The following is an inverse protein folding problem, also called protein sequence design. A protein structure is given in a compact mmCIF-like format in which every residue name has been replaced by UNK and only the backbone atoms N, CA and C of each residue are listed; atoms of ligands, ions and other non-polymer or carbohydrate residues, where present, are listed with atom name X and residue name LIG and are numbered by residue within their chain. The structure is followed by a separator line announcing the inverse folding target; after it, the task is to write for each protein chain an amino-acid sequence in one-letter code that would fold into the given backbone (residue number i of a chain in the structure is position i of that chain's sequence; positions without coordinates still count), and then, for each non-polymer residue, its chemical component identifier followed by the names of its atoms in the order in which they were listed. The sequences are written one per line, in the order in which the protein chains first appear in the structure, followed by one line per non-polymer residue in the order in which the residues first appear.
data_IF_055136692385
#
_entry.id   IF_055136692385
#
_cell.length_a   1.000
_cell.length_b   1.000
_cell.length_c   1.000
_cell.angle_alpha   90.00
_cell.angle_beta   90.00
_cell.angle_gamma   90.00
#
_symmetry.space_group_name_H-M   'P 1'
#
loop_
_entity.id
_entity.type
_entity.pdbx_description
1 polymer ?
#
# COMPACT_ATOMS: atom_id res chain seq x y z
N UNK A 1 5.06 -32.12 2.18
CA UNK A 1 5.88 -31.86 0.69
C UNK A 1 6.02 -30.93 -0.19
N UNK A 2 5.38 -30.01 0.15
CA UNK A 2 5.24 -28.68 -1.12
C UNK A 2 5.86 -27.60 -0.83
N UNK A 3 5.75 -27.25 0.43
CA UNK A 3 6.76 -25.57 0.80
C UNK A 3 8.40 -25.96 0.85
N UNK A 4 8.97 -27.27 0.49
CA UNK A 4 9.98 -26.83 0.64
C UNK A 4 10.54 -26.89 -1.31
N UNK A 5 9.29 -27.23 -2.08
CA UNK A 5 9.21 -27.33 -3.32
C UNK A 5 9.32 -26.01 -3.66
N UNK A 6 8.31 -25.25 -3.19
CA UNK A 6 7.88 -23.88 -3.71
C UNK A 6 9.36 -23.07 -3.75
N UNK A 7 9.70 -23.17 -1.98
CA UNK A 7 10.80 -21.97 -1.92
C UNK A 7 11.97 -22.69 -2.97
N UNK A 8 12.45 -24.03 -3.25
CA UNK A 8 13.09 -24.30 -3.95
C UNK A 8 12.81 -23.76 -5.47
N UNK A 9 12.11 -23.84 -6.26
CA UNK A 9 11.11 -22.88 -7.23
C UNK A 9 11.01 -21.49 -7.05
N UNK A 10 11.28 -20.60 -6.04
CA UNK A 10 11.22 -19.37 -5.88
C UNK A 10 13.12 -18.70 -5.45
N UNK A 11 13.91 -20.15 -5.45
CA UNK A 11 15.66 -19.92 -5.50
C UNK A 11 16.13 -20.34 -6.73
N UNK A 12 15.23 -21.14 -7.40
CA UNK A 12 15.97 -21.20 -9.09
C UNK A 12 15.33 -20.23 -9.86
N UNK A 13 14.80 -19.42 -10.09
CA UNK A 13 13.96 -18.13 -10.54
C UNK A 13 14.53 -16.95 -9.92
N UNK A 14 15.07 -16.75 -8.58
CA UNK A 14 16.03 -15.84 -8.09
C UNK A 14 17.62 -16.50 -9.05
N UNK A 15 17.99 -17.26 -8.88
CA UNK A 15 18.86 -17.53 -9.42
C UNK A 15 19.46 -17.58 -11.28
N UNK A 16 18.48 -18.01 -11.96
CA UNK A 16 18.30 -17.67 -13.01
C UNK A 16 18.37 -15.97 -13.23
N UNK A 17 17.72 -15.60 -12.78
CA UNK A 17 17.83 -13.93 -12.86
C UNK A 17 18.61 -13.08 -12.65
N UNK A 18 19.34 -13.38 -11.81
CA UNK A 18 20.30 -12.55 -10.90
C UNK A 18 21.72 -13.58 -11.02
N UNK A 19 22.36 -12.69 -12.38
CA UNK A 19 23.77 -13.17 -12.87
C UNK A 19 24.40 -12.43 -11.95
N UNK A 20 25.02 -13.17 -10.56
CA UNK A 20 26.11 -12.67 -9.69
C UNK A 20 25.69 -11.56 -8.66
N UNK A 21 24.94 -10.71 -8.65
CA UNK A 21 24.39 -10.00 -7.78
C UNK A 21 23.20 -10.11 -7.00
N UNK A 22 22.73 -10.38 -6.50
CA UNK A 22 21.11 -10.83 -5.93
C UNK A 22 21.55 -9.53 -4.48
N UNK A 23 20.32 -8.38 -4.56
CA UNK A 23 20.33 -7.06 -4.36
C UNK A 23 18.79 -7.58 -3.57
N UNK A 24 18.09 -6.77 -2.49
CA UNK A 24 16.96 -6.87 -1.85
C UNK A 24 15.69 -6.84 -2.56
N UNK A 25 16.00 -5.02 -3.39
CA UNK A 25 15.36 -5.13 -4.51
C UNK A 25 14.73 -6.01 -5.51
N UNK A 26 16.05 -6.32 -6.33
CA UNK A 26 15.41 -7.47 -7.22
C UNK A 26 15.32 -8.47 -6.75
N UNK A 27 15.20 -9.26 -5.35
CA UNK A 27 14.47 -10.33 -4.74
C UNK A 27 13.44 -10.13 -4.63
N UNK A 28 13.23 -9.11 -4.01
CA UNK A 28 11.51 -8.50 -3.75
C UNK A 28 10.88 -8.36 -5.50
N UNK A 29 11.38 -7.97 -6.36
CA UNK A 29 10.94 -7.91 -7.80
C UNK A 29 10.35 -9.13 -8.51
N UNK A 30 11.39 -10.17 -8.22
CA UNK A 30 11.18 -11.68 -8.32
C UNK A 30 10.25 -12.15 -7.62
N UNK A 31 10.01 -11.69 -6.35
CA UNK A 31 8.79 -11.81 -5.16
C UNK A 31 7.58 -11.33 -5.85
N UNK A 32 7.51 -10.49 -6.69
CA UNK A 32 6.43 -9.35 -6.77
C UNK A 32 5.68 -8.67 -5.53
N UNK A 33 6.97 -8.51 -4.28
CA UNK A 33 6.67 -7.64 -3.11
C UNK A 33 7.19 -5.86 -3.51
N UNK A 34 6.30 -5.52 -3.34
CA UNK A 34 6.36 -4.02 -3.15
C UNK A 34 6.93 -3.82 -1.80
N UNK A 35 7.92 -2.19 -1.89
CA UNK A 35 8.64 -2.13 -0.56
C UNK A 35 7.73 -1.01 0.34
N UNK A 36 8.04 -0.82 1.52
CA UNK A 36 7.66 -0.12 2.15
C UNK A 36 7.30 1.05 1.80
N UNK A 37 8.70 1.64 1.77
CA UNK A 37 8.90 2.83 1.00
C UNK A 37 7.33 3.43 -0.18
N UNK A 38 7.31 2.41 -1.28
CA UNK A 38 6.37 2.75 -2.29
C UNK A 38 5.15 2.79 -1.39
N UNK A 39 4.89 1.90 -0.67
CA UNK A 39 3.41 2.37 0.07
C UNK A 39 3.46 4.02 0.45
N UNK A 40 4.41 3.97 1.50
CA UNK A 40 4.39 5.37 2.00
C UNK A 40 4.76 6.49 1.05
N UNK A 41 5.16 6.51 0.45
CA UNK A 41 4.98 7.45 -1.10
C UNK A 41 3.29 7.45 -1.61
N UNK A 42 3.07 6.26 -1.72
CA UNK A 42 2.03 6.43 -2.08
C UNK A 42 0.47 6.87 -1.19
N UNK A 43 0.42 6.64 0.02
CA UNK A 43 -0.03 7.21 0.89
C UNK A 43 0.36 9.22 1.78
N UNK A 44 1.20 9.16 0.72
CA UNK A 44 1.70 10.62 1.26
C UNK A 44 1.19 11.65 0.36
N UNK A 45 0.81 10.63 -0.69
CA UNK A 45 -0.09 11.34 -2.09
C UNK A 45 -1.22 10.99 -2.05
N UNK A 46 -1.77 9.97 -1.63
CA UNK A 46 -3.20 10.34 -1.18
C UNK A 46 -3.73 11.18 0.30
N UNK A 47 -2.99 11.60 0.70
CA UNK A 47 -2.89 12.44 2.40
C UNK A 47 -2.98 13.94 1.57
N UNK A 48 -2.12 14.06 0.74
CA UNK A 48 -2.02 15.40 -0.42
C UNK A 48 -2.68 15.63 -1.34
N UNK A 49 -4.02 15.03 -1.47
CA UNK A 49 -4.45 14.80 -2.00
C UNK A 49 -4.61 15.10 -4.18
N UNK A 50 -2.96 13.97 -3.95
CA UNK A 50 -2.62 14.29 -5.47
C UNK A 50 -2.67 13.31 -6.64
N UNK A 51 -4.18 13.33 -6.65
CA UNK A 51 -4.82 12.14 -7.54
C UNK A 51 -4.21 11.70 -9.12
N UNK A 52 -3.39 12.93 -9.53
CA UNK A 52 -3.03 12.42 -10.63
C UNK A 52 -1.81 11.65 -10.44
N UNK A 53 -1.00 11.80 -9.49
CA UNK A 53 0.24 11.74 -9.27
C UNK A 53 0.55 10.36 -8.82
N UNK A 54 -0.89 10.10 -7.70
CA UNK A 54 -0.89 8.52 -7.30
C UNK A 54 -1.42 7.94 -8.46
N UNK A 55 -2.04 8.03 -9.30
CA UNK A 55 -2.55 7.29 -10.78
C UNK A 55 -1.35 7.08 -11.53
N UNK A 56 -0.41 7.93 -11.93
CA UNK A 56 0.88 7.69 -12.69
C UNK A 56 1.75 7.03 -11.74
N UNK A 57 2.51 6.89 -10.30
CA UNK A 57 2.54 5.83 -9.67
C UNK A 57 2.25 4.62 -9.53
N UNK A 58 0.29 4.18 -9.58
CA UNK A 58 0.39 2.85 -10.28
C UNK A 58 0.37 2.39 -11.37
N UNK A 59 -0.08 3.36 -12.65
CA UNK A 59 0.84 2.58 -13.44
C UNK A 59 2.51 2.78 -13.79
N UNK A 60 2.91 3.18 -13.15
CA UNK A 60 4.62 2.39 -13.21
C UNK A 60 4.64 1.06 -12.58
N UNK A 61 3.99 1.01 -11.41
CA UNK A 61 3.91 -0.11 -9.99
C UNK A 61 3.65 -1.13 -11.36
N UNK A 62 2.44 -1.15 -12.16
CA UNK A 62 1.54 -1.84 -13.00
C UNK A 62 2.84 -2.68 -14.11
N UNK A 63 3.74 -1.02 -14.81
CA UNK A 63 4.53 -1.34 -15.68
C UNK A 63 5.54 -2.44 -15.13
N UNK A 64 5.62 -2.19 -14.21
CA UNK A 64 7.27 -3.01 -13.67
C UNK A 64 6.71 -4.35 -13.10
N UNK A 65 5.59 -4.93 -13.48
CA UNK A 65 4.73 -5.98 -13.55
C UNK A 65 4.39 -6.47 -12.37
N UNK A 66 3.91 -5.73 -11.69
CA UNK A 66 2.99 -5.97 -10.17
C UNK A 66 1.68 -5.63 -10.30
N UNK A 67 1.04 -6.94 -9.55
CA UNK A 67 -0.63 -6.97 -10.27
C UNK A 67 -1.33 -5.70 -9.19
N UNK A 68 -2.23 -5.00 -10.00
CA UNK A 68 -3.32 -4.01 -9.47
C UNK A 68 -3.92 -4.77 -8.25
N UNK A 69 -4.16 -6.14 -7.84
CA UNK A 69 -4.55 -6.70 -6.90
C UNK A 69 -3.93 -6.75 -5.66
N UNK A 70 -2.61 -7.26 -5.99
CA UNK A 70 -1.14 -7.24 -4.99
C UNK A 70 -0.99 -5.63 -4.20
N UNK A 71 -1.20 -5.14 -5.36
CA UNK A 71 -1.11 -3.55 -4.57
C UNK A 71 -2.13 -3.39 -3.45
N UNK A 72 -3.61 -3.84 -4.11
CA UNK A 72 -4.58 -2.65 -3.09
C UNK A 72 -4.39 -3.64 -2.17
N UNK A 73 -4.46 -4.92 -2.05
CA UNK A 73 -4.16 -5.69 -1.00
C UNK A 73 -3.09 -5.27 -0.04
N UNK A 74 -2.27 -5.05 -0.68
CA UNK A 74 -0.88 -4.47 -0.38
C UNK A 74 -1.33 -2.75 0.69
N UNK A 75 -1.66 -1.72 -0.21
CA UNK A 75 -2.15 -0.91 0.48
C UNK A 75 -3.10 -0.69 1.45
N UNK A 76 -4.35 -1.55 1.62
CA UNK A 76 -5.10 -2.04 3.15
C UNK A 76 -4.05 -2.59 4.41
N UNK A 77 -3.08 -3.27 4.06
CA UNK A 77 -2.14 -3.73 4.56
C UNK A 77 -1.29 -2.45 5.55
N UNK A 78 -1.31 -1.56 4.48
CA UNK A 78 0.11 -0.41 4.83
C UNK A 78 -0.97 0.57 5.79
N UNK A 79 -2.36 1.10 5.62
CA UNK A 79 -3.12 1.77 6.32
C UNK A 79 -3.29 1.25 7.67
N UNK A 80 -3.90 -0.05 7.69
CA UNK A 80 -3.59 -1.08 8.99
C UNK A 80 -2.77 -0.95 9.69
N UNK A 81 -1.12 -0.79 9.29
CA UNK A 81 -0.02 -0.59 10.18
C UNK A 81 0.11 0.53 10.57
N UNK A 82 -0.40 1.60 9.63
CA UNK A 82 0.18 3.65 9.83
C UNK A 82 -1.39 3.23 10.83
N UNK A 83 -2.65 3.15 11.24
CA UNK A 83 -3.22 2.93 12.35
C UNK A 83 -2.50 2.66 13.52
N UNK A 84 -1.90 1.31 13.54
CA UNK A 84 -1.42 0.31 14.48
C UNK A 84 -0.25 1.16 14.64
N UNK A 85 0.64 2.29 14.17
CA UNK A 85 1.55 3.01 14.75
C UNK A 85 1.07 4.03 15.71
N UNK A 86 -0.36 4.35 15.42
CA UNK A 86 -0.49 5.61 15.72
C UNK A 86 -0.95 5.70 17.76
N UNK A 87 -0.57 4.15 18.37
CA UNK A 87 -0.88 3.22 19.39
C UNK A 87 0.36 2.67 19.89
N UNK A 88 1.42 3.12 21.02
CA UNK A 88 2.26 2.49 21.30
C UNK A 88 2.37 1.06 21.92
N UNK A 89 1.16 0.03 21.89
CA UNK A 89 0.47 -1.14 22.41
C UNK A 89 0.39 -1.64 20.81
N UNK A 90 -0.29 -1.44 20.16
CA UNK A 90 -0.14 -1.65 18.38
C UNK A 90 0.60 -1.72 17.52
N UNK A 91 1.68 -0.51 18.23
CA UNK A 91 3.08 -0.73 17.31
C UNK A 91 4.06 -1.59 17.23
N UNK A 92 3.83 -2.41 19.10
CA UNK A 92 4.53 -3.60 19.00
C UNK A 92 4.18 -4.88 18.18
N UNK A 93 2.91 -4.46 17.24
CA UNK A 93 2.55 -5.94 16.80
C UNK A 93 2.90 -5.79 14.92
N UNK A 94 3.48 -4.63 14.54
CA UNK A 94 4.08 -4.14 13.31
C UNK A 94 5.25 -5.00 13.30
N UNK A 95 5.23 -6.47 12.49
CA UNK A 95 6.55 -6.74 12.10
C UNK A 95 7.79 -6.23 11.43
N UNK A 96 8.09 -5.05 11.45
CA UNK A 96 9.20 -4.88 11.26
C UNK A 96 10.16 -4.14 11.71
N UNK A 97 11.63 -3.26 11.21
CA UNK A 97 12.54 -2.83 11.88
C UNK A 97 11.74 -1.89 12.27
N UNK A 98 13.08 -1.37 13.84
CA UNK A 98 12.36 0.12 14.63
C UNK A 98 12.65 1.48 13.68
N UNK A 99 13.33 1.76 12.28
CA UNK A 99 13.31 2.64 11.37
C UNK A 99 12.14 2.73 10.94
N UNK A 100 11.79 1.29 9.93
CA UNK A 100 10.36 1.56 9.63
C UNK A 100 9.33 1.79 10.19
N UNK A 101 9.45 1.27 11.35
CA UNK A 101 8.46 1.72 12.56
C UNK A 101 8.35 3.37 12.48
N UNK A 102 9.29 4.12 12.89
CA UNK A 102 9.54 5.46 13.00
C UNK A 102 9.02 5.56 12.19
N UNK A 103 9.02 5.46 10.61
CA UNK A 103 8.38 6.10 9.24
C UNK A 103 7.32 5.84 9.54
N UNK A 104 6.09 5.24 10.01
CA UNK A 104 5.25 4.80 10.23
C UNK A 104 4.66 5.45 11.32
N UNK A 105 5.41 6.03 12.24
CA UNK A 105 4.83 6.89 13.19
C UNK A 105 4.58 8.44 12.73
N UNK A 106 5.66 8.55 12.35
CA UNK A 106 5.68 9.98 11.49
C UNK A 106 4.43 10.26 10.35
N UNK A 107 4.36 9.49 9.22
CA UNK A 107 3.06 9.41 8.56
C UNK A 107 1.70 9.38 9.13
N UNK A 108 1.88 8.26 10.36
CA UNK A 108 0.64 8.33 10.68
C UNK A 108 0.00 9.29 11.32
N UNK A 109 1.19 10.35 12.09
CA UNK A 109 0.26 11.64 12.94
C UNK A 109 0.17 12.79 11.83
N UNK A 110 -0.04 12.39 10.02
CA UNK A 110 -0.51 13.36 9.52
C UNK A 110 -2.30 13.38 9.65
N UNK A 111 -2.36 11.82 9.81
CA UNK A 111 -3.76 11.20 9.76
C UNK A 111 -5.12 11.13 10.79
N UNK A 112 -6.16 11.52 10.35
CA UNK A 112 -7.36 11.03 12.03
C UNK A 112 -7.52 9.29 11.94
N UNK A 113 -7.48 8.98 12.97
CA UNK A 113 -7.64 7.36 12.68
C UNK A 113 -9.07 7.02 12.03
N UNK A 114 -10.33 7.94 11.99
CA UNK A 114 -11.14 7.61 10.77
C UNK A 114 -10.72 7.71 9.76
N UNK A 115 -10.09 8.59 9.44
CA UNK A 115 -9.67 8.69 7.87
C UNK A 115 -8.54 7.14 7.30
N UNK A 116 -7.75 6.65 8.75
CA UNK A 116 -7.12 5.38 8.48
C UNK A 116 -8.06 4.08 8.06
N UNK A 117 -8.84 4.24 9.37
CA UNK A 117 -10.35 3.06 9.07
C UNK A 117 -10.65 3.33 7.94
N UNK A 118 -10.91 4.43 6.97
CA UNK A 118 -11.79 4.40 5.84
C UNK A 118 -10.84 4.42 4.58
N UNK A 119 -9.68 4.71 4.95
CA UNK A 119 -8.70 4.16 3.93
C UNK A 119 -8.67 2.66 3.91
N UNK A 120 -9.03 1.76 5.29
CA UNK A 120 -8.57 0.33 5.11
C UNK A 120 -10.02 0.07 4.47
N UNK A 121 -11.06 0.31 4.62
CA UNK A 121 -12.55 -0.17 4.31
C UNK A 121 -12.25 -0.02 2.46
N UNK A 122 -11.73 1.42 2.43
CA UNK A 122 -11.79 1.61 0.27
C UNK A 122 -11.09 0.39 0.38
N UNK A 123 -9.88 0.27 0.44
CA UNK A 123 -8.82 -0.91 0.11
C UNK A 123 -9.26 -2.14 0.19
N UNK A 124 -10.37 -2.81 1.31
CA UNK A 124 -10.90 -4.07 1.30
C UNK A 124 -12.03 -3.94 0.35
N UNK A 125 -12.85 -3.48 0.33
CA UNK A 125 -13.96 -3.38 -0.73
C UNK A 125 -13.31 -2.94 -2.31
N UNK A 126 -12.44 -2.46 -2.82
CA UNK A 126 -12.32 -3.21 -3.69
C UNK A 126 -11.21 -4.38 -4.03
N UNK A 127 -10.23 -4.96 -3.00
CA UNK A 127 -9.82 -6.26 -2.98
C UNK A 127 -11.22 -7.07 -3.13
N UNK A 128 -12.01 -7.46 -2.67
CA UNK A 128 -12.81 -8.51 -2.55
C UNK A 128 -13.82 -8.18 -3.65
N UNK A 129 -14.25 -6.98 -4.50
CA UNK A 129 -14.44 -6.76 -5.64
C UNK A 129 -14.18 -7.04 -7.00
N UNK A 130 -12.47 -7.20 -6.58
CA UNK A 130 -11.57 -7.05 -7.51
C UNK A 130 -11.85 -8.00 -8.76
N UNK A 131 -12.23 -9.11 -8.24
CA UNK A 131 -12.21 -10.69 -9.14
C UNK A 131 -13.36 -10.44 -9.63
N UNK A 132 -14.96 -10.36 -9.53
CA UNK A 132 -15.99 -9.65 -9.60
C UNK A 132 -15.96 -8.92 -10.53
N UNK A 133 -15.23 -7.99 -10.59
CA UNK A 133 -15.65 -6.47 -11.30
C UNK A 133 -15.06 -6.88 -13.01
N UNK A 134 -15.84 -6.66 -13.70
CA UNK A 134 -15.87 -6.06 -15.45
C UNK A 134 -14.70 -5.73 -15.92
N UNK A 135 -14.19 -4.88 -15.09
CA UNK A 135 -12.98 -4.10 -15.06
C UNK A 135 -11.91 -3.86 -13.59
N UNK A 136 -11.30 -5.32 -13.14
CA UNK A 136 -10.52 -4.70 -11.91
C UNK A 136 -9.48 -3.76 -12.07
N UNK A 137 -8.87 -3.24 -13.13
CA UNK A 137 -8.00 -2.10 -12.81
C UNK A 137 -8.90 -1.02 -13.11
N UNK A 138 -9.71 -0.51 -13.66
CA UNK A 138 -10.62 0.42 -12.74
C UNK A 138 -10.82 0.61 -11.60
N UNK A 139 -11.31 -1.06 -11.01
CA UNK A 139 -12.12 -1.32 -9.52
C UNK A 139 -10.77 -0.17 -8.43
N UNK A 140 -9.05 -0.73 -8.58
CA UNK A 140 -8.26 -0.16 -8.20
C UNK A 140 -7.92 1.03 -8.39
N UNK A 141 -7.78 1.86 -9.25
CA UNK A 141 -7.96 3.14 -9.78
C UNK A 141 -9.07 3.88 -8.93
N UNK A 142 -10.58 3.46 -8.79
CA UNK A 142 -11.46 4.22 -8.32
C UNK A 142 -11.18 4.42 -6.91
N UNK A 143 -10.20 3.06 -6.29
CA UNK A 143 -10.24 3.02 -4.88
C UNK A 143 -9.15 4.12 -4.81
N UNK A 144 -8.19 4.28 -5.13
CA UNK A 144 -6.93 4.89 -5.39
C UNK A 144 -7.67 6.69 -5.29
N UNK A 145 -8.57 6.68 -6.28
CA UNK A 145 -9.03 8.54 -6.79
C UNK A 145 -10.28 8.78 -4.90
N UNK A 146 -10.98 7.46 -4.51
CA UNK A 146 -11.32 7.75 -2.98
C UNK A 146 -10.15 7.74 -1.65
N UNK A 147 -9.17 7.51 -1.95
CA UNK A 147 -8.27 7.24 -0.36
C UNK A 147 -7.20 9.03 -0.59
N UNK A 148 -7.15 9.55 -1.86
CA UNK A 148 -6.86 10.56 -2.21
C UNK A 148 -8.38 11.80 -1.84
N UNK A 149 -8.60 11.70 -1.62
CA UNK A 149 -10.29 12.33 -1.45
C UNK A 149 -10.32 12.59 -0.11
N UNK A 150 -9.92 11.45 1.05
CA UNK A 150 -10.24 11.53 2.54
C UNK A 150 -10.14 12.61 3.45
N UNK A 151 -9.21 13.50 2.41
CA UNK A 151 -8.57 14.47 3.46
C UNK A 151 -9.64 16.02 2.57
N UNK A 152 -9.67 15.81 1.62
CA UNK A 152 -10.71 17.47 1.36
C UNK A 152 -11.83 16.89 1.81
N UNK A 153 -12.51 16.35 2.31
CA UNK A 153 -14.11 15.99 2.95
C UNK A 153 -13.87 16.66 4.24
N UNK A 154 -12.47 16.60 4.94
CA UNK A 154 -12.57 17.27 5.95
C UNK A 154 -12.43 18.54 6.31
N UNK A 155 -11.39 18.83 5.50
CA UNK A 155 -11.41 20.49 5.36
C UNK A 155 -12.61 20.86 4.81
N UNK A 156 -13.50 20.55 3.83
CA UNK A 156 -14.98 21.30 3.36
C UNK A 156 -16.04 21.37 4.06
N UNK A 157 -15.65 20.32 5.35
CA UNK A 157 -16.86 20.21 6.45
C UNK A 157 -16.52 21.25 7.60
N UNK A 158 -15.04 21.61 7.82
CA UNK A 158 -14.63 22.48 8.59
C UNK A 158 -15.09 24.38 8.40
N UNK A 159 -14.67 24.02 6.61
CA UNK A 159 -15.17 25.60 6.07
C UNK A 159 -16.71 25.84 6.71
N UNK A 160 -17.76 24.63 6.64
CA UNK A 160 -18.95 24.98 6.51
C UNK A 160 -19.92 25.10 7.65
N UNK A 161 -18.91 24.92 9.24
CA UNK A 161 -18.94 25.05 10.31
C UNK A 161 -18.54 26.91 10.74
N UNK A 162 -17.67 27.33 9.99
CA UNK A 162 -17.05 28.89 10.30
C UNK A 162 -17.55 29.91 9.53
N UNK A 163 -18.79 29.70 8.30
CA UNK A 163 -19.24 30.34 8.01
C UNK A 163 -20.81 30.83 8.35
#
# INVERSE_FOLDING_TARGET
DGALRDALSIFDRLATFCQRNITMAKAAEVLNVLDYEQYLNMASLCFDNKISEALVSLDEIIRRGFSPHIFIGGMGNHFRDLMMSQHPQTLLLIEASEHTKQRFREESARWTPQQLVDAVEICNHADINYKSSKNPRLTVEIALMQLCSLTAAGESALKKKSS
#
